data_IF_690052978923
#
_entry.id   IF_690052978923
#
_cell.length_a   1.000
_cell.length_b   1.000
_cell.length_c   1.000
_cell.angle_alpha   90.00
_cell.angle_beta   90.00
_cell.angle_gamma   90.00
#
_symmetry.space_group_name_H-M   'P 1'
#
loop_
_entity.id
_entity.type
_entity.pdbx_description
1 polymer ?
#
# COMPACT_ATOMS: atom_id res chain seq x y z
N UNK A 1 -8.58 -18.93 -14.63
CA UNK A 1 -6.85 -18.44 -15.23
C UNK A 1 -7.19 -17.84 -15.89
N UNK A 2 -7.51 -17.69 -17.14
CA UNK A 2 -7.43 -16.85 -18.08
C UNK A 2 -8.34 -15.54 -18.39
N UNK A 3 -9.29 -15.31 -17.56
CA UNK A 3 -10.47 -14.27 -17.16
C UNK A 3 -8.95 -12.95 -16.47
N UNK A 4 -7.82 -13.58 -15.79
CA UNK A 4 -7.37 -12.65 -14.93
C UNK A 4 -5.81 -11.74 -15.36
N UNK A 5 -5.20 -12.84 -16.40
CA UNK A 5 -4.41 -12.10 -17.16
C UNK A 5 -4.61 -11.55 -18.37
N UNK A 6 -6.22 -11.84 -18.65
CA UNK A 6 -6.83 -10.85 -20.23
C UNK A 6 -7.16 -9.07 -19.52
N UNK A 7 -6.64 -9.06 -17.40
CA UNK A 7 -6.89 -7.79 -17.17
C UNK A 7 -6.39 -6.89 -17.88
N UNK A 8 -4.90 -7.08 -17.51
CA UNK A 8 -4.05 -5.89 -17.37
C UNK A 8 -3.47 -5.74 -18.97
N UNK A 9 -3.38 -4.46 -18.93
CA UNK A 9 -3.01 -3.68 -20.14
C UNK A 9 -1.69 -3.51 -20.31
N UNK A 10 -0.91 -4.01 -21.96
CA UNK A 10 -0.04 -4.08 -22.17
C UNK A 10 1.19 -2.80 -21.33
N UNK A 11 0.20 -1.58 -20.58
CA UNK A 11 1.53 -1.36 -19.88
C UNK A 11 1.76 -1.69 -18.93
N UNK A 12 0.82 -2.35 -18.48
CA UNK A 12 0.98 -2.90 -17.21
C UNK A 12 1.99 -4.59 -16.69
N UNK A 13 1.81 -5.35 -18.19
CA UNK A 13 2.88 -6.18 -18.26
C UNK A 13 3.63 -5.94 -18.63
N UNK A 14 4.38 -4.59 -19.24
CA UNK A 14 5.54 -4.23 -19.17
C UNK A 14 5.88 -3.69 -17.51
N UNK A 15 5.50 -3.18 -16.55
CA UNK A 15 5.88 -2.89 -15.36
C UNK A 15 5.94 -3.79 -15.10
N UNK A 16 5.30 -4.91 -14.63
CA UNK A 16 5.17 -6.41 -14.14
C UNK A 16 6.82 -7.09 -14.82
N UNK A 17 7.06 -7.42 -16.09
CA UNK A 17 7.91 -7.83 -16.84
C UNK A 17 9.34 -7.02 -16.21
N UNK A 18 9.71 -5.59 -16.52
CA UNK A 18 10.74 -4.37 -16.19
C UNK A 18 11.09 -4.76 -14.34
N UNK A 19 9.72 -5.09 -13.34
CA UNK A 19 9.86 -5.49 -12.23
C UNK A 19 10.54 -6.77 -11.80
N UNK A 20 10.36 -7.64 -12.47
CA UNK A 20 11.03 -9.05 -12.52
C UNK A 20 12.13 -9.12 -13.39
N UNK A 21 12.40 -8.19 -14.34
CA UNK A 21 14.08 -8.45 -15.13
C UNK A 21 15.01 -7.57 -14.02
N UNK A 22 14.65 -6.54 -12.99
CA UNK A 22 15.07 -5.80 -12.09
C UNK A 22 15.64 -6.77 -10.97
N UNK A 23 14.74 -7.80 -10.60
CA UNK A 23 15.08 -8.93 -9.18
C UNK A 23 16.01 -9.79 -9.58
N UNK A 24 16.00 -10.08 -11.30
CA UNK A 24 16.89 -10.82 -11.74
C UNK A 24 18.32 -9.52 -12.05
N UNK A 25 18.43 -8.60 -11.87
CA UNK A 25 19.88 -7.98 -12.65
C UNK A 25 20.12 -7.60 -10.82
N UNK A 26 19.46 -7.72 -9.80
CA UNK A 26 19.66 -7.79 -8.33
C UNK A 26 20.46 -8.75 -8.33
N UNK A 27 19.82 -9.66 -8.64
CA UNK A 27 20.40 -11.17 -8.23
C UNK A 27 21.65 -11.23 -8.89
N UNK A 28 21.58 -10.88 -10.32
CA UNK A 28 23.92 -10.86 -11.11
C UNK A 28 24.28 -10.32 -10.29
N UNK A 29 23.96 -8.78 -9.85
CA UNK A 29 25.34 -7.91 -9.33
C UNK A 29 25.30 -8.20 -7.91
N UNK A 30 24.38 -8.85 -6.91
CA UNK A 30 24.74 -9.51 -5.40
C UNK A 30 25.14 -10.81 -5.49
N UNK A 31 24.81 -12.11 -6.10
CA UNK A 31 25.30 -13.34 -5.97
C UNK A 31 24.53 -14.18 -5.21
N UNK A 32 23.45 -12.83 -4.44
CA UNK A 32 22.64 -13.47 -3.66
C UNK A 32 20.83 -13.37 -4.02
N UNK A 33 20.09 -14.88 -3.81
CA UNK A 33 19.16 -15.25 -4.58
C UNK A 33 17.88 -14.41 -3.10
N UNK A 34 17.39 -13.63 -3.03
CA UNK A 34 16.60 -13.28 -2.27
C UNK A 34 14.98 -13.07 -2.78
N UNK A 35 14.43 -14.87 -3.12
CA UNK A 35 12.60 -15.22 -3.54
C UNK A 35 12.04 -14.26 -2.34
N UNK A 36 12.25 -14.25 -1.10
CA UNK A 36 10.98 -13.32 -0.02
C UNK A 36 10.85 -11.68 -0.33
N UNK A 37 12.26 -10.81 -0.53
CA UNK A 37 12.35 -9.27 -1.15
C UNK A 37 11.42 -10.29 -2.73
N UNK A 38 11.69 -10.95 -3.35
CA UNK A 38 11.19 -10.54 -5.25
C UNK A 38 9.62 -11.31 -5.12
N UNK A 39 9.29 -11.81 -4.17
CA UNK A 39 7.97 -12.43 -3.38
C UNK A 39 7.14 -10.78 -3.29
N UNK A 40 7.63 -10.25 -1.95
CA UNK A 40 7.15 -8.90 -1.68
C UNK A 40 7.18 -7.75 -2.85
N UNK A 41 8.12 -7.67 -3.48
CA UNK A 41 7.93 -6.84 -4.86
C UNK A 41 7.21 -7.14 -5.66
N UNK A 42 6.94 -8.36 -6.18
CA UNK A 42 6.06 -8.56 -7.39
C UNK A 42 4.72 -8.62 -6.82
N UNK A 43 4.56 -8.94 -5.44
CA UNK A 43 3.11 -8.73 -4.86
C UNK A 43 2.71 -7.59 -4.46
N UNK A 44 3.46 -6.04 -3.71
CA UNK A 44 3.47 -5.04 -4.04
C UNK A 44 2.37 -4.17 -5.48
N UNK A 45 3.12 -4.85 -6.26
CA UNK A 45 3.40 -4.20 -7.66
C UNK A 45 1.77 -4.62 -8.11
N UNK A 46 1.55 -5.71 -8.12
CA UNK A 46 0.39 -6.62 -8.44
C UNK A 46 -0.60 -5.59 -7.53
N UNK A 47 -0.49 -5.64 -6.18
CA UNK A 47 -1.52 -4.78 -5.36
C UNK A 47 -2.13 -3.56 -5.55
N UNK A 48 -0.62 -2.81 -6.03
CA UNK A 48 -1.04 -1.14 -6.42
C UNK A 48 -2.02 -1.22 -7.55
N UNK A 49 -1.49 -2.05 -8.69
CA UNK A 49 -2.01 -2.03 -9.93
C UNK A 49 -3.82 -2.55 -9.92
N UNK A 50 -3.45 -3.88 -8.73
CA UNK A 50 -5.22 -3.97 -8.56
C UNK A 50 -5.81 -3.17 -8.02
N UNK A 51 -5.38 -2.31 -7.29
CA UNK A 51 -6.16 -1.34 -6.56
C UNK A 51 -6.87 -0.26 -7.43
N UNK A 52 -5.74 0.29 -8.43
CA UNK A 52 -5.60 1.24 -9.00
C UNK A 52 -7.23 0.94 -10.06
N UNK A 53 -7.47 -0.70 -10.52
CA UNK A 53 -8.27 -0.90 -11.32
C UNK A 53 -9.56 -1.58 -10.94
N UNK A 54 -9.87 -1.21 -8.96
CA UNK A 54 -10.61 -0.98 -8.76
C UNK A 54 -11.09 -3.08 -8.11
N UNK A 55 -10.47 -3.93 -8.61
CA UNK A 55 -10.83 -5.27 -8.50
C UNK A 55 -9.86 -6.23 -6.47
N UNK A 56 -11.10 -6.62 -6.24
CA UNK A 56 -11.19 -6.91 -5.01
C UNK A 56 -9.48 -7.92 -4.64
N UNK A 57 -9.13 -8.58 -5.63
CA UNK A 57 -7.57 -9.76 -5.17
C UNK A 57 -6.45 -8.70 -4.77
N UNK A 58 -6.61 -7.52 -4.77
CA UNK A 58 -5.85 -6.33 -4.57
C UNK A 58 -5.45 -6.87 -2.95
N UNK A 59 -6.37 -6.84 -2.06
CA UNK A 59 -6.20 -7.49 -0.75
C UNK A 59 -5.53 -8.53 -0.60
N UNK A 60 -5.49 -9.65 -1.08
CA UNK A 60 -4.65 -10.69 -1.34
C UNK A 60 -3.50 -10.82 -1.76
N UNK A 61 -2.87 -9.91 -2.65
CA UNK A 61 -1.39 -9.39 -3.03
C UNK A 61 -0.69 -8.34 -2.09
N UNK A 62 -1.56 -7.64 -1.18
CA UNK A 62 -1.43 -6.27 -0.36
C UNK A 62 -1.28 -7.21 0.93
N UNK A 63 -2.20 -8.10 1.34
CA UNK A 63 -1.50 -8.87 2.50
C UNK A 63 -0.36 -10.08 2.83
N UNK A 64 -0.26 -10.11 1.10
CA UNK A 64 1.29 -11.24 1.17
C UNK A 64 2.26 -10.07 0.96
N UNK A 65 2.08 -8.87 0.35
CA UNK A 65 3.44 -7.96 0.06
C UNK A 65 3.26 -7.29 1.89
N UNK A 66 2.74 -6.83 2.58
CA UNK A 66 2.72 -6.22 3.85
C UNK A 66 3.18 -7.09 4.86
N UNK A 67 2.22 -8.45 5.13
CA UNK A 67 3.34 -9.41 5.95
C UNK A 67 4.49 -9.75 5.63
N UNK A 68 5.39 -9.93 4.16
CA UNK A 68 6.82 -10.46 3.41
C UNK A 68 7.34 -8.89 4.26
N UNK A 69 6.74 -7.61 4.00
CA UNK A 69 8.00 -6.99 4.61
C UNK A 69 8.19 -5.91 5.52
N UNK A 70 7.08 -6.61 6.52
CA UNK A 70 7.14 -6.94 8.14
C UNK A 70 8.13 -7.23 8.36
N UNK A 71 7.92 -8.74 8.10
CA UNK A 71 9.18 -9.80 8.32
C UNK A 71 10.74 -9.68 7.44
N UNK A 72 10.91 -8.67 6.82
CA UNK A 72 12.27 -8.51 5.95
C UNK A 72 12.42 -7.16 7.19
N UNK A 73 11.52 -6.10 7.19
CA UNK A 73 11.79 -5.33 7.91
C UNK A 73 12.19 -5.31 9.25
N UNK A 74 11.55 -6.61 10.02
CA UNK A 74 11.69 -6.84 11.32
C UNK A 74 13.27 -7.52 11.19
N UNK A 75 13.60 -7.91 10.22
CA UNK A 75 15.16 -8.49 10.14
C UNK A 75 16.17 -7.20 10.30
N UNK A 76 16.12 -5.79 9.59
CA UNK A 76 17.02 -5.07 9.54
C UNK A 76 16.78 -3.96 10.47
N UNK A 77 15.80 -4.46 11.22
CA UNK A 77 15.89 -3.77 12.88
C UNK A 77 14.77 -2.45 12.89
N UNK A 78 13.77 -2.11 11.27
CA UNK A 78 13.14 -0.91 10.65
C UNK A 78 11.84 -0.86 11.52
N UNK A 79 11.57 -1.00 12.77
CA UNK A 79 10.55 -0.85 14.05
C UNK A 79 9.41 -0.17 13.46
N UNK A 80 9.76 1.23 13.31
CA UNK A 80 8.77 1.71 12.43
C UNK A 80 7.99 1.58 11.16
N UNK A 81 8.55 0.45 10.19
CA UNK A 81 8.03 0.03 9.34
C UNK A 81 7.42 -1.61 9.32
N UNK A 82 7.51 -1.88 10.32
CA UNK A 82 7.27 -3.14 11.12
C UNK A 82 6.06 -2.74 11.78
N UNK A 83 5.83 -2.00 12.29
CA UNK A 83 4.68 -1.23 13.33
C UNK A 83 3.75 -0.57 12.20
N UNK A 84 3.75 -0.03 11.21
CA UNK A 84 2.86 0.73 9.90
C UNK A 84 2.67 -0.83 9.13
N UNK A 85 3.45 -1.38 8.63
CA UNK A 85 2.64 -2.90 7.47
C UNK A 85 2.13 -3.73 8.70
N UNK A 86 2.64 -4.22 10.09
CA UNK A 86 1.95 -5.04 10.52
C UNK A 86 1.17 -4.90 11.47
N UNK A 87 1.43 -4.07 12.50
CA UNK A 87 0.37 -3.79 13.47
C UNK A 87 -1.04 -2.79 12.27
N UNK A 88 -0.86 -1.85 11.67
CA UNK A 88 -1.58 -0.90 10.99
C UNK A 88 -2.31 -1.47 9.58
N UNK A 89 -0.98 -2.29 8.29
CA UNK A 89 -1.36 -2.34 6.92
C UNK A 89 -2.02 -3.77 7.23
N UNK A 90 -1.88 -4.70 7.86
CA UNK A 90 -2.34 -6.35 7.83
C UNK A 90 -3.86 -6.20 8.20
N UNK A 91 -4.35 -5.53 9.04
CA UNK A 91 -5.57 -5.69 9.68
C UNK A 91 -6.28 -4.48 8.88
N UNK A 92 -6.05 -3.50 8.44
CA UNK A 92 -6.68 -3.24 7.18
C UNK A 92 -6.67 -3.58 6.45
N UNK A 93 -6.09 -4.91 5.76
CA UNK A 93 -6.03 -5.26 4.34
C UNK A 93 -7.75 -6.36 4.64
N UNK A 94 -8.02 -6.53 5.44
CA UNK A 94 -9.10 -7.77 6.15
C UNK A 94 -10.26 -6.75 6.32
N UNK A 95 -10.08 -5.47 6.80
CA UNK A 95 -11.21 -4.50 7.28
C UNK A 95 -11.65 -4.08 5.50
N UNK A 96 -10.28 -3.60 4.87
CA UNK A 96 -11.07 -2.93 3.31
C UNK A 96 -11.22 -4.27 2.50
N UNK A 97 -11.02 -5.59 2.80
CA UNK A 97 -11.33 -7.00 1.98
C UNK A 97 -12.90 -7.04 2.56
N UNK A 98 -13.30 -7.15 3.46
CA UNK A 98 -15.01 -7.01 4.34
C UNK A 98 -15.54 -5.82 3.58
N UNK A 99 -15.08 -4.39 3.43
CA UNK A 99 -16.10 -3.31 3.12
C UNK A 99 -15.92 -3.12 1.38
N UNK A 100 -14.93 -3.73 0.82
CA UNK A 100 -15.26 -3.81 -0.56
C UNK A 100 -15.79 -4.86 -1.29
N UNK A 101 -15.53 -5.91 -0.30
CA UNK A 101 -16.44 -7.23 -1.08
C UNK A 101 -18.29 -6.80 -1.01
N UNK A 102 -18.28 -6.12 0.46
CA UNK A 102 -20.13 -5.61 0.81
C UNK A 102 -20.62 -4.76 -0.58
N UNK A 103 -19.33 -4.26 -1.09
CA UNK A 103 -20.27 -2.79 -2.39
C UNK A 103 -19.96 -3.71 -3.57
N UNK A 104 -18.94 -4.70 -3.54
CA UNK A 104 -18.99 -5.14 -4.86
C UNK A 104 -20.34 -6.33 -5.01
N UNK A 105 -21.07 -7.29 -3.84
CA UNK A 105 -21.68 -8.01 -4.40
C UNK A 105 -23.54 -7.13 -4.69
N UNK A 106 -23.50 -5.72 -4.06
CA UNK A 106 -24.84 -4.93 -4.52
C UNK A 106 -24.53 -4.59 -6.04
N UNK A 107 -23.73 -4.40 -6.51
CA UNK A 107 -23.38 -3.88 -7.74
C UNK A 107 -23.55 -4.82 -8.93
N UNK A 108 -23.27 -6.28 -8.97
CA UNK A 108 -23.08 -7.43 -10.07
C UNK A 108 -21.55 -7.39 -10.41
N UNK A 109 -20.69 -6.30 -10.28
CA UNK A 109 -19.72 -6.09 -11.01
C UNK A 109 -18.22 -5.94 -10.07
N UNK A 110 -17.16 -6.92 -10.28
CA UNK A 110 -16.28 -7.49 -9.88
C UNK A 110 -15.10 -6.07 -9.15
N UNK A 111 -15.70 -4.79 -9.55
CA UNK A 111 -14.96 -3.71 -9.63
C UNK A 111 -15.43 -2.70 -8.84
N UNK A 112 -15.33 -1.88 -7.50
CA UNK A 112 -15.59 -1.19 -6.76
C UNK A 112 -15.54 0.29 -7.29
N UNK A 113 -16.48 1.00 -7.56
CA UNK A 113 -16.65 2.64 -8.26
C UNK A 113 -15.74 3.32 -6.92
N UNK A 114 -15.33 3.75 -7.61
CA UNK A 114 -13.91 4.98 -6.84
C UNK A 114 -15.25 6.40 -6.38
N UNK A 115 -15.14 6.93 -5.30
CA UNK A 115 -15.54 8.10 -4.61
C UNK A 115 -14.50 9.30 -5.06
N UNK A 116 -15.17 10.18 -4.62
CA UNK A 116 -14.52 11.43 -4.88
C UNK A 116 -14.94 12.41 -3.21
N UNK A 117 -14.16 12.82 -2.37
CA UNK A 117 -14.01 13.95 -2.28
C UNK A 117 -15.09 15.30 -2.60
N UNK A 118 -15.80 16.02 -1.69
CA UNK A 118 -16.52 16.93 -1.62
C UNK A 118 -14.75 17.98 -1.29
N UNK A 119 -15.00 18.94 -2.24
CA UNK A 119 -13.85 20.29 -1.89
C UNK A 119 -13.97 20.65 -0.06
N UNK A 120 -14.72 20.50 0.34
CA UNK A 120 -15.02 20.82 1.73
C UNK A 120 -14.19 19.80 2.66
N UNK A 121 -14.43 18.03 2.20
CA UNK A 121 -13.89 17.34 2.78
C UNK A 121 -12.20 17.33 2.28
N UNK A 122 -11.72 17.82 1.31
CA UNK A 122 -10.60 17.80 0.94
C UNK A 122 -10.01 18.96 1.44
N UNK A 123 -10.06 20.19 1.75
CA UNK A 123 -10.02 20.70 2.87
C UNK A 123 -9.51 20.37 4.39
N UNK A 124 -10.74 19.67 5.06
CA UNK A 124 -10.42 19.21 6.28
C UNK A 124 -9.52 18.41 5.93
N UNK A 125 -9.48 17.23 5.40
CA UNK A 125 -8.08 15.75 4.88
C UNK A 125 -7.00 16.55 4.94
N UNK A 126 -6.79 17.99 4.02
CA UNK A 126 -5.25 18.65 4.25
C UNK A 126 -5.13 18.96 5.39
N UNK A 127 -5.68 19.81 6.30
CA UNK A 127 -6.08 20.52 7.33
C UNK A 127 -5.21 18.51 8.84
N UNK A 128 -5.99 17.66 8.33
CA UNK A 128 -6.44 17.41 9.37
C UNK A 128 -4.38 16.25 9.13
N UNK A 129 -4.06 16.05 7.95
CA UNK A 129 -2.96 15.35 7.35
C UNK A 129 -1.47 16.73 8.06
N UNK A 130 -2.06 17.62 7.87
CA UNK A 130 -0.90 18.77 8.09
C UNK A 130 -1.20 18.66 10.09
N UNK A 131 -2.04 18.82 10.42
CA UNK A 131 -2.39 18.42 12.43
C UNK A 131 -1.32 17.26 12.98
N UNK A 132 -1.70 16.11 11.89
CA UNK A 132 -1.14 14.70 12.43
C UNK A 132 0.41 14.96 12.19
N UNK A 133 0.38 15.10 10.84
CA UNK A 133 2.18 15.79 10.67
C UNK A 133 2.78 16.14 11.69
N UNK A 134 1.99 17.48 12.28
CA UNK A 134 3.42 18.33 13.13
C UNK A 134 3.01 17.70 14.57
N UNK A 135 1.68 17.19 14.65
CA UNK A 135 1.74 16.39 16.28
C UNK A 135 3.07 15.30 16.39
N UNK A 136 2.89 14.59 15.00
CA UNK A 136 3.83 13.70 15.05
C UNK A 136 5.45 13.96 15.11
N UNK A 137 5.53 15.18 14.44
CA UNK A 137 7.01 15.15 14.56
C UNK A 137 7.56 15.72 15.84
N UNK A 138 6.10 16.61 16.57
CA UNK A 138 6.40 17.23 18.10
C UNK A 138 6.44 15.59 19.16
N UNK A 139 6.18 14.89 18.82
CA UNK A 139 6.49 13.55 19.57
C UNK A 139 8.15 12.87 19.38
N UNK A 140 8.27 12.74 17.80
CA UNK A 140 9.42 12.26 17.37
C UNK A 140 10.66 13.05 17.83
N UNK A 141 10.38 14.58 17.82
CA UNK A 141 11.19 15.21 18.33
C UNK A 141 11.76 15.10 19.61
N UNK A 142 10.67 14.58 20.64
CA UNK A 142 10.74 14.38 21.54
C UNK A 142 11.55 13.02 22.00
N UNK A 143 11.46 12.08 21.34
CA UNK A 143 12.19 10.50 21.27
C UNK A 143 13.62 10.67 20.43
N UNK A 144 14.12 12.26 20.41
CA UNK A 144 15.75 12.49 19.44
C UNK A 144 15.25 11.84 18.11
N UNK A 145 14.43 11.16 17.33
CA UNK A 145 14.29 10.95 16.39
C UNK A 145 15.06 11.65 15.34
N UNK A 146 16.19 11.42 14.32
CA UNK A 146 16.86 12.18 13.36
C UNK A 146 16.03 12.91 11.97
N UNK A 147 14.94 12.70 12.16
CA UNK A 147 13.78 13.14 10.48
C UNK A 147 12.73 13.08 10.96
N UNK A 148 12.45 14.03 12.15
CA UNK A 148 11.19 13.88 13.14
C UNK A 148 9.83 14.68 12.10
N UNK A 149 9.72 15.61 11.25
CA UNK A 149 8.95 16.19 10.57
C UNK A 149 8.98 14.97 9.07
N UNK A 150 9.70 14.59 8.62
CA UNK A 150 9.82 13.66 7.54
C UNK A 150 9.17 12.55 7.70
N UNK A 151 9.52 11.58 9.02
CA UNK A 151 9.21 10.55 9.07
C UNK A 151 7.81 10.26 10.02
N UNK A 152 7.18 11.95 10.57
CA UNK A 152 5.95 11.67 10.44
C UNK A 152 5.49 11.95 9.32
N UNK A 153 5.81 12.53 8.34
CA UNK A 153 4.69 13.14 6.90
C UNK A 153 4.15 11.49 6.50
N UNK A 154 5.63 10.88 6.21
CA UNK A 154 5.68 9.58 5.79
C UNK A 154 4.41 8.62 6.49
N UNK A 155 4.55 8.76 7.44
CA UNK A 155 3.98 7.67 8.57
C UNK A 155 2.34 7.63 8.17
N UNK A 156 2.17 9.21 8.72
CA UNK A 156 0.53 9.72 8.89
C UNK A 156 -0.01 9.62 7.53
N UNK A 157 0.59 10.45 6.37
CA UNK A 157 0.48 10.30 5.37
C UNK A 157 -0.27 8.65 4.48
N UNK A 158 1.03 8.17 4.96
CA UNK A 158 0.66 6.54 4.56
C UNK A 158 -0.49 5.79 5.50
N UNK A 159 -0.63 6.56 6.47
CA UNK A 159 -1.98 6.20 7.50
C UNK A 159 -3.48 6.38 6.76
N UNK A 160 -3.58 7.93 5.99
CA UNK A 160 -4.59 8.49 5.79
C UNK A 160 -4.67 7.61 4.34
N UNK A 161 -3.82 7.47 3.47
CA UNK A 161 -3.62 6.82 2.31
C UNK A 161 -4.67 5.46 2.41
N UNK A 162 -3.85 4.45 3.30
CA UNK A 162 -4.87 3.08 3.29
C UNK A 162 -6.16 3.52 3.38
N UNK A 163 -6.48 4.42 4.79
CA UNK A 163 -8.05 4.63 5.12
C UNK A 163 -8.74 5.25 3.89
N UNK A 164 -7.93 5.70 3.28
CA UNK A 164 -9.20 6.74 1.79
C UNK A 164 -9.12 5.18 0.66
N UNK A 165 -8.08 4.54 0.64
CA UNK A 165 -7.99 3.70 -0.10
C UNK A 165 -9.20 2.19 0.26
N UNK A 166 -9.18 2.20 1.65
CA UNK A 166 -10.08 0.95 2.33
C UNK A 166 -11.65 1.83 1.98
N UNK A 167 -12.01 2.78 2.43
CA UNK A 167 -13.20 3.67 1.74
C UNK A 167 -13.40 4.06 0.12
N UNK A 168 -12.45 3.74 -0.40
CA UNK A 168 -12.63 3.72 -2.09
C UNK A 168 -12.48 5.34 -2.34
N UNK A 169 -12.09 6.01 -1.83
CA UNK A 169 -11.22 7.39 -2.43
C UNK A 169 -10.84 7.89 -3.64
N UNK A 170 -10.40 8.43 -4.48
CA UNK A 170 -9.77 8.44 -5.48
C UNK A 170 -8.66 9.41 -5.06
N UNK A 171 -8.41 10.48 -4.08
CA UNK A 171 -8.21 10.81 -3.41
C UNK A 171 -6.46 10.32 -2.46
N UNK A 172 -6.56 9.28 -2.44
CA UNK A 172 -5.74 8.11 -2.24
C UNK A 172 -4.49 8.28 -2.75
N UNK A 173 -4.64 8.47 -3.96
CA UNK A 173 -3.53 8.93 -5.25
C UNK A 173 -2.82 10.49 -5.20
#
# INVERSE_FOLDING_TARGET
>A
MMKFLRFFSPYEWFLLITIIALNFVVFFITGEWDALSAIATVSGVLCVVLVAKGHISNYLFGLIQVSLYTYLSWGVGYWGEVALNGLYYVPMQFIGFFMWSKRTREGSRTRVKAKNLTTKQRLVLAVVCLVLTVAGALVLDHFDDPAPLLDSATTFLSIVAMFLMVKTYSEQW
#
